data_IF_479751942563
#
_entry.id   IF_479751942563
#
_cell.length_a   1.000
_cell.length_b   1.000
_cell.length_c   1.000
_cell.angle_alpha   90.00
_cell.angle_beta   90.00
_cell.angle_gamma   90.00
#
_symmetry.space_group_name_H-M   'P 1'
#
loop_
_entity.id
_entity.type
_entity.pdbx_description
1 polymer ?
#
# COMPACT_ATOMS: atom_id res chain seq x y z
N UNK A 1 6.73 26.98 -15.93
CA UNK A 1 6.57 25.60 -16.13
C UNK A 1 7.93 25.12 -15.19
N UNK A 2 7.10 24.01 -13.87
CA UNK A 2 8.00 23.99 -13.10
C UNK A 2 8.59 22.53 -13.17
N UNK A 3 9.52 22.28 -13.15
CA UNK A 3 10.18 20.86 -13.19
C UNK A 3 9.68 19.81 -12.11
N UNK A 4 8.89 20.30 -11.24
CA UNK A 4 8.55 19.54 -9.91
C UNK A 4 6.72 18.21 -10.19
N UNK A 5 6.62 18.33 -11.41
CA UNK A 5 5.62 17.81 -11.34
C UNK A 5 5.37 16.13 -11.84
N UNK A 6 6.90 15.69 -11.40
CA UNK A 6 6.94 14.31 -11.35
C UNK A 6 7.40 13.25 -9.96
N UNK A 7 7.09 14.12 -9.28
CA UNK A 7 7.08 13.51 -7.80
C UNK A 7 5.74 13.37 -7.22
N UNK A 8 4.35 14.20 -8.06
CA UNK A 8 3.12 14.13 -7.40
C UNK A 8 2.30 12.33 -7.79
N UNK A 9 3.22 12.20 -8.69
CA UNK A 9 2.90 10.44 -9.06
C UNK A 9 3.13 8.98 -7.68
N UNK A 10 3.83 9.58 -6.74
CA UNK A 10 4.74 8.48 -5.84
C UNK A 10 3.55 7.90 -4.90
N UNK A 11 2.63 9.27 -4.81
CA UNK A 11 0.87 8.93 -3.45
C UNK A 11 0.48 7.95 -3.57
N UNK A 12 0.29 6.70 -3.49
CA UNK A 12 -0.80 5.79 -4.10
C UNK A 12 -2.25 6.56 -3.42
N UNK A 13 -3.25 6.10 -4.71
CA UNK A 13 -4.40 6.78 -4.66
C UNK A 13 -5.47 6.13 -3.35
N UNK A 14 -6.13 6.75 -3.12
CA UNK A 14 -7.47 6.38 -2.05
C UNK A 14 -7.97 5.26 -2.92
N UNK A 15 -8.25 5.08 -4.36
CA UNK A 15 -9.32 4.22 -4.98
C UNK A 15 -7.84 2.84 -5.33
N UNK A 16 -6.77 3.06 -5.11
CA UNK A 16 -5.26 1.78 -5.10
C UNK A 16 -4.95 1.41 -3.68
N UNK A 17 -5.25 2.17 -2.63
CA UNK A 17 -5.42 1.81 -1.16
C UNK A 17 -6.88 0.76 -1.12
N UNK A 18 -7.88 1.34 -1.35
CA UNK A 18 -9.22 0.27 -1.04
C UNK A 18 -8.96 -0.78 -1.83
N UNK A 19 -8.53 -0.77 -2.94
CA UNK A 19 -8.36 -2.08 -4.03
C UNK A 19 -7.04 -3.45 -3.22
N UNK A 20 -6.25 -2.29 -3.11
CA UNK A 20 -5.43 -3.63 -2.74
C UNK A 20 -5.40 -3.69 -1.18
N UNK A 21 -6.15 -3.30 -0.33
CA UNK A 21 -6.61 -4.06 1.44
C UNK A 21 -7.22 -4.95 0.68
N UNK A 22 -8.06 -4.79 0.06
CA UNK A 22 -9.48 -5.98 -0.71
C UNK A 22 -8.57 -7.12 -1.14
N UNK A 23 -7.41 -6.92 -1.92
CA UNK A 23 -6.61 -8.17 -2.24
C UNK A 23 -5.87 -8.57 -1.13
N UNK A 24 -5.44 -7.96 -0.81
CA UNK A 24 -4.29 -8.67 1.04
C UNK A 24 -5.56 -9.34 1.56
N UNK A 25 -6.65 -9.27 2.06
CA UNK A 25 -7.54 -9.83 2.96
C UNK A 25 -7.56 -11.21 1.64
N UNK A 26 -7.79 -10.98 0.77
CA UNK A 26 -8.00 -12.66 -0.25
C UNK A 26 -6.91 -12.96 -0.15
N UNK A 27 -5.97 -12.56 -0.32
CA UNK A 27 -4.61 -13.20 -0.28
C UNK A 27 -4.18 -14.06 1.18
N UNK A 28 -4.42 -13.24 2.52
CA UNK A 28 -3.73 -13.06 3.52
C UNK A 28 -5.26 -13.53 4.81
N UNK A 29 -6.20 -14.45 4.13
CA UNK A 29 -7.36 -14.86 4.71
C UNK A 29 -8.28 -14.07 5.57
N UNK A 30 -8.49 -13.22 5.13
CA UNK A 30 -9.37 -11.68 5.58
C UNK A 30 -8.75 -11.25 6.51
N UNK A 31 -7.21 -11.33 6.69
CA UNK A 31 -6.48 -10.31 7.57
C UNK A 31 -5.21 -9.50 6.87
N UNK A 32 -5.53 -8.48 6.49
CA UNK A 32 -4.95 -7.37 5.32
C UNK A 32 -3.79 -6.80 5.85
N UNK A 33 -4.17 -6.46 7.25
CA UNK A 33 -3.30 -5.85 7.97
C UNK A 33 -2.08 -6.63 8.16
N UNK A 34 -2.25 -7.69 9.25
CA UNK A 34 -0.98 -8.51 9.01
C UNK A 34 -0.52 -9.41 7.80
N UNK A 35 -1.04 -9.76 6.95
CA UNK A 35 -0.88 -9.34 5.33
C UNK A 35 0.27 -8.45 5.00
N UNK A 36 -0.02 -7.54 5.00
CA UNK A 36 0.53 -6.24 4.39
C UNK A 36 1.82 -5.82 5.41
N UNK A 37 2.17 -6.18 6.44
CA UNK A 37 3.16 -6.43 7.53
C UNK A 37 4.01 -7.43 7.52
N UNK A 38 3.62 -8.57 6.88
CA UNK A 38 4.18 -9.69 6.04
C UNK A 38 5.18 -9.38 4.96
N UNK A 39 4.44 -8.95 4.03
CA UNK A 39 4.89 -8.80 3.28
C UNK A 39 5.72 -7.30 2.89
N UNK A 40 5.59 -6.20 3.90
CA UNK A 40 6.53 -5.20 4.26
C UNK A 40 8.03 -5.69 4.58
N UNK A 41 7.77 -7.11 5.52
CA UNK A 41 8.94 -7.60 6.59
C UNK A 41 9.87 -8.55 5.45
N UNK A 42 9.20 -9.28 4.26
CA UNK A 42 9.84 -9.75 3.45
C UNK A 42 10.53 -9.74 2.40
N UNK A 43 10.66 -7.93 2.32
CA UNK A 43 11.78 -7.31 1.69
C UNK A 43 11.87 -7.57 0.49
N UNK A 44 10.71 -7.95 -0.52
CA UNK A 44 11.06 -8.48 -1.92
C UNK A 44 9.60 -7.27 -2.82
N UNK A 45 9.81 -6.07 -2.25
CA UNK A 45 8.72 -5.59 -2.64
C UNK A 45 9.32 -4.21 -3.41
N UNK A 46 9.01 -3.63 -4.10
CA UNK A 46 9.24 -2.26 -5.26
C UNK A 46 9.40 -1.43 -4.32
N UNK A 47 9.72 0.22 -4.39
CA UNK A 47 9.23 1.02 -3.35
C UNK A 47 8.39 1.72 -3.70
N UNK A 48 7.79 1.55 -5.00
CA UNK A 48 5.72 1.53 -5.37
C UNK A 48 5.09 0.81 -4.36
N UNK A 49 5.75 -0.97 -4.63
CA UNK A 49 4.74 -1.55 -3.60
C UNK A 49 4.93 -1.26 -2.27
N UNK A 50 6.34 -0.56 -1.93
CA UNK A 50 6.24 -0.44 -0.33
C UNK A 50 5.02 0.64 -0.16
N UNK A 51 5.27 1.87 -0.99
CA UNK A 51 4.71 3.03 -0.36
C UNK A 51 3.16 2.45 -0.45
N UNK A 52 2.61 1.84 -1.14
CA UNK A 52 1.30 1.58 -1.17
C UNK A 52 1.22 0.41 0.11
N UNK A 53 1.58 -0.67 0.34
CA UNK A 53 1.69 -1.18 1.60
C UNK A 53 1.65 -0.45 2.93
N UNK A 54 2.81 0.37 2.96
CA UNK A 54 2.11 1.36 4.03
C UNK A 54 0.81 2.59 4.19
N UNK A 55 0.89 3.04 3.20
CA UNK A 55 -0.72 3.23 3.05
C UNK A 55 -1.74 2.76 3.36
N UNK A 56 -2.00 1.60 3.09
CA UNK A 56 -2.84 -0.02 3.15
C UNK A 56 -2.90 -0.03 5.00
N UNK A 57 -1.26 -0.19 5.19
CA UNK A 57 -1.28 -0.23 6.68
C UNK A 57 -1.91 1.20 7.91
N UNK A 58 -1.30 2.19 7.25
CA UNK A 58 -2.13 3.50 7.80
C UNK A 58 -3.56 3.51 8.23
N UNK A 59 -3.86 3.07 7.07
CA UNK A 59 -5.19 2.64 6.66
C UNK A 59 -6.04 2.01 7.66
N UNK A 60 -5.51 1.01 7.09
CA UNK A 60 -6.45 -0.14 8.34
C UNK A 60 -6.37 0.13 9.46
N UNK A 61 -4.92 0.57 10.20
CA UNK A 61 -4.84 1.29 11.37
C UNK A 61 -6.07 2.49 11.85
N UNK A 62 -6.20 2.58 11.46
CA UNK A 62 -7.32 4.45 11.62
C UNK A 62 -8.71 3.65 11.24
N UNK A 63 -9.33 2.56 10.63
CA UNK A 63 -10.42 2.07 10.65
C UNK A 63 -10.83 1.35 11.79
#
# INVERSE_FOLDING_TARGET
>A
MGIFSWLDGLAPSAAEIRAEVWKLGARHRGEPLEGALQELKAGGTTTAQTALLRACVQQLRRA
#
